data_IF_011338939009
#
_entry.id   IF_011338939009
#
_cell.length_a   1.000
_cell.length_b   1.000
_cell.length_c   1.000
_cell.angle_alpha   90.00
_cell.angle_beta   90.00
_cell.angle_gamma   90.00
#
_symmetry.space_group_name_H-M   'P 1'
#
loop_
_entity.id
_entity.type
_entity.pdbx_description
1 polymer ?
#
# COMPACT_ATOMS: atom_id res chain seq x y z
N UNK A 1 15.22 8.75 -2.10
CA UNK A 1 14.19 8.80 -1.15
C UNK A 1 13.77 10.11 -0.85
N UNK A 2 14.18 11.68 -0.90
CA UNK A 2 13.77 12.56 -0.96
C UNK A 2 12.51 13.02 -2.24
N UNK A 3 13.43 12.69 -3.52
CA UNK A 3 12.41 12.55 -4.92
C UNK A 3 10.72 11.40 -4.88
N UNK A 4 11.12 10.45 -4.28
CA UNK A 4 10.30 9.71 -3.77
C UNK A 4 9.43 10.00 -3.05
N UNK A 5 9.43 10.24 -1.94
CA UNK A 5 8.61 11.40 -0.96
C UNK A 5 7.79 12.68 -1.39
N UNK A 6 8.35 13.08 -2.65
CA UNK A 6 7.51 14.29 -2.75
C UNK A 6 6.27 14.10 -3.76
N UNK A 7 7.02 12.90 -5.03
CA UNK A 7 5.92 11.97 -5.96
C UNK A 7 4.81 11.72 -4.96
N UNK A 8 5.07 11.25 -3.82
CA UNK A 8 4.10 10.23 -3.19
C UNK A 8 3.16 11.67 -2.22
N UNK A 9 3.98 12.30 -1.83
CA UNK A 9 3.11 13.19 -1.60
C UNK A 9 2.33 14.24 -2.35
N UNK A 10 2.77 14.03 -3.57
CA UNK A 10 1.62 15.09 -4.53
C UNK A 10 0.48 14.13 -4.53
N UNK A 11 1.37 12.60 -5.10
CA UNK A 11 -0.53 11.70 -5.16
C UNK A 11 -1.52 11.66 -4.29
N UNK A 12 -0.74 11.67 -3.00
CA UNK A 12 -1.76 11.68 -1.36
C UNK A 12 -2.60 12.77 -0.86
N UNK A 13 -1.84 13.74 -1.67
CA UNK A 13 -1.86 15.28 -1.23
C UNK A 13 -1.88 15.69 0.65
N UNK A 14 -0.39 14.86 0.94
CA UNK A 14 -0.46 14.82 2.39
C UNK A 14 1.02 15.18 2.34
N UNK A 15 1.40 15.88 3.37
CA UNK A 15 2.83 16.19 4.06
C UNK A 15 3.21 15.01 5.48
N UNK A 16 4.00 14.77 5.16
CA UNK A 16 4.84 13.95 6.67
C UNK A 16 4.42 14.61 7.78
N UNK A 17 3.98 14.78 8.90
CA UNK A 17 3.97 15.68 10.40
C UNK A 17 4.91 15.64 11.01
N UNK A 18 5.74 14.39 10.64
CA UNK A 18 7.00 13.81 11.64
C UNK A 18 8.14 13.11 10.40
N UNK A 19 9.11 13.77 10.60
CA UNK A 19 10.29 13.34 9.99
C UNK A 19 10.42 11.48 10.28
N UNK A 20 10.49 10.98 9.14
CA UNK A 20 10.63 9.12 8.53
C UNK A 20 12.25 9.00 8.21
N UNK A 21 12.67 7.95 9.56
CA UNK A 21 14.42 7.66 9.35
C UNK A 21 14.57 6.85 8.56
N UNK A 22 15.26 6.80 7.61
CA UNK A 22 15.83 5.72 6.37
C UNK A 22 16.81 4.83 7.12
N UNK A 23 16.68 3.79 7.09
CA UNK A 23 17.91 3.01 7.75
C UNK A 23 18.04 1.65 6.83
N UNK A 24 19.39 2.10 6.13
CA UNK A 24 20.10 0.89 5.01
C UNK A 24 21.05 -0.03 5.49
N UNK A 25 21.10 -1.66 5.68
CA UNK A 25 21.80 -2.44 5.61
C UNK A 25 22.36 -2.71 4.75
N UNK A 26 23.62 -3.13 4.85
CA UNK A 26 25.26 -3.39 4.07
C UNK A 26 24.43 -4.81 3.54
N UNK A 27 23.79 -5.77 4.13
CA UNK A 27 23.49 -7.19 3.60
C UNK A 27 21.80 -7.34 4.43
N UNK A 28 21.19 -8.56 3.00
CA UNK A 28 19.92 -8.63 3.73
C UNK A 28 20.39 -9.70 5.23
N UNK A 29 21.09 -10.15 5.72
CA UNK A 29 21.69 -11.27 6.75
C UNK A 29 21.42 -10.23 7.95
N UNK A 30 22.71 -8.87 7.31
CA UNK A 30 22.18 -7.85 8.74
C UNK A 30 20.48 -7.61 8.96
N UNK A 31 20.04 -7.30 8.07
CA UNK A 31 18.42 -6.74 7.69
C UNK A 31 17.82 -7.83 8.51
N UNK A 32 17.93 -9.22 8.37
CA UNK A 32 17.43 -10.24 8.94
C UNK A 32 17.42 -10.12 10.35
N UNK A 33 19.12 -9.88 11.12
CA UNK A 33 19.22 -9.85 12.37
C UNK A 33 18.51 -8.57 13.33
N UNK A 34 18.03 -7.76 12.74
CA UNK A 34 17.54 -6.40 13.05
C UNK A 34 16.59 -6.73 14.02
N UNK A 35 16.27 -6.25 14.84
CA UNK A 35 15.33 -6.40 16.60
C UNK A 35 14.29 -5.51 15.88
N UNK A 36 13.95 -4.86 14.41
CA UNK A 36 13.14 -4.06 14.09
C UNK A 36 11.89 -4.58 14.29
N UNK A 37 11.39 -5.83 13.98
CA UNK A 37 10.37 -6.63 14.20
C UNK A 37 10.77 -7.95 15.13
N UNK A 38 9.46 -8.30 15.60
CA UNK A 38 9.70 -9.49 16.66
C UNK A 38 9.89 -10.72 16.48
N UNK A 39 9.77 -10.91 15.23
CA UNK A 39 9.45 -12.30 14.20
C UNK A 39 10.66 -12.32 13.28
N UNK A 40 11.18 -13.41 13.19
CA UNK A 40 12.39 -13.73 11.90
C UNK A 40 11.56 -13.44 11.22
N UNK A 41 12.45 -12.64 9.96
CA UNK A 41 12.47 -11.86 8.46
C UNK A 41 12.77 -13.32 7.45
N UNK A 42 11.27 -13.43 7.02
CA UNK A 42 11.51 -14.33 6.13
C UNK A 42 12.29 -13.80 4.28
N UNK A 43 13.22 -14.83 3.99
CA UNK A 43 13.91 -14.42 2.84
C UNK A 43 12.72 -14.26 1.70
N UNK A 44 12.64 -12.21 1.27
CA UNK A 44 12.22 -12.46 -0.09
C UNK A 44 11.44 -10.74 0.79
N UNK A 45 11.57 -10.37 2.18
CA UNK A 45 11.22 -9.44 2.89
C UNK A 45 12.42 -8.36 2.03
N UNK A 46 12.07 -7.37 1.18
CA UNK A 46 12.89 -6.18 0.84
C UNK A 46 12.79 -5.29 1.46
N UNK A 47 12.12 -5.31 2.31
CA UNK A 47 11.98 -4.48 3.47
C UNK A 47 10.78 -3.64 4.54
N UNK A 48 10.94 -2.99 5.95
CA UNK A 48 10.22 -3.10 6.94
C UNK A 48 9.71 -1.38 7.43
N UNK A 49 8.19 -1.27 6.84
CA UNK A 49 8.50 -0.19 7.87
C UNK A 49 7.36 -0.24 9.29
N UNK A 50 8.53 0.52 9.84
CA UNK A 50 8.48 0.15 11.70
C UNK A 50 7.22 1.57 11.73
N UNK A 51 5.83 1.26 12.02
CA UNK A 51 5.34 2.39 13.19
C UNK A 51 5.02 2.54 14.13
N UNK A 52 5.90 1.92 14.64
CA UNK A 52 6.13 2.54 16.26
C UNK A 52 7.19 3.59 16.67
N UNK A 53 8.27 3.23 15.77
CA UNK A 53 9.66 4.45 15.68
C UNK A 53 9.42 5.52 14.60
N UNK A 54 8.57 5.48 13.24
CA UNK A 54 8.24 6.13 12.55
C UNK A 54 9.53 5.59 11.08
N UNK A 55 10.03 4.86 11.40
CA UNK A 55 11.37 4.24 10.45
C UNK A 55 10.96 3.37 9.19
N UNK A 56 11.75 3.48 8.14
CA UNK A 56 11.79 2.51 7.20
C UNK A 56 13.19 1.94 7.04
N UNK A 57 13.36 0.56 7.08
CA UNK A 57 14.68 -0.22 7.24
C UNK A 57 14.50 -1.20 6.12
N UNK A 58 15.46 -1.28 5.50
CA UNK A 58 15.61 -1.88 4.35
C UNK A 58 17.62 -2.57 4.19
N UNK A 59 17.76 -3.59 3.37
CA UNK A 59 18.99 -3.93 3.10
C UNK A 59 19.52 -3.46 1.38
N UNK A 60 20.83 -3.16 1.53
CA UNK A 60 20.77 -2.74 -0.01
C UNK A 60 22.02 -4.06 -0.51
N UNK A 61 21.50 -4.90 -1.77
CA UNK A 61 22.16 -5.61 -1.68
C UNK A 61 22.76 -5.60 -3.35
N UNK A 62 23.52 -4.43 -4.18
CA UNK A 62 24.00 -3.94 -5.09
C UNK A 62 22.92 -3.50 -5.85
N UNK A 63 21.54 -3.86 -6.29
CA UNK A 63 20.75 -3.65 -6.92
C UNK A 63 20.18 -1.99 -7.06
N UNK A 64 20.19 -1.12 -7.42
CA UNK A 64 19.44 0.07 -7.93
C UNK A 64 18.52 0.25 -8.08
N UNK A 65 18.14 -0.60 -9.13
CA UNK A 65 16.42 -0.46 -9.35
C UNK A 65 15.11 -0.84 -8.09
N UNK A 66 16.08 -2.27 -7.70
CA UNK A 66 15.23 -2.76 -6.64
C UNK A 66 14.96 -1.98 -5.42
N UNK A 67 16.39 -1.57 -5.38
CA UNK A 67 16.52 -0.03 -3.99
C UNK A 67 15.63 0.57 -3.84
N UNK A 68 15.45 1.47 -5.45
CA UNK A 68 14.71 2.65 -5.55
C UNK A 68 13.20 1.84 -5.31
N UNK A 69 12.86 0.89 -6.25
CA UNK A 69 11.74 0.40 -6.09
C UNK A 69 10.75 0.19 -4.40
N UNK A 70 11.70 -0.27 -3.21
CA UNK A 70 11.77 -0.95 -2.37
C UNK A 70 11.56 0.50 -1.47
N UNK A 71 11.90 1.33 -1.46
CA UNK A 71 12.02 3.00 -0.79
C UNK A 71 10.99 3.19 -0.92
N UNK A 72 10.71 3.65 -2.81
CA UNK A 72 8.91 4.20 -2.53
C UNK A 72 8.58 3.37 -2.04
N UNK A 73 8.10 2.16 -1.69
CA UNK A 73 7.22 0.92 -1.68
C UNK A 73 7.05 1.44 -0.53
N UNK A 74 8.12 1.27 0.57
CA UNK A 74 8.32 1.21 2.02
C UNK A 74 7.99 2.42 2.34
N UNK A 75 8.03 4.09 1.59
CA UNK A 75 7.47 5.29 2.28
C UNK A 75 6.13 5.73 1.62
N UNK A 76 5.87 5.13 1.11
CA UNK A 76 4.09 4.75 0.67
C UNK A 76 3.21 4.51 1.80
N UNK A 77 4.05 3.13 2.95
CA UNK A 77 3.28 2.69 3.96
C UNK A 77 3.42 3.88 4.68
N UNK A 78 4.72 4.42 5.18
CA UNK A 78 5.42 5.76 6.09
C UNK A 78 3.98 7.08 5.75
N UNK A 79 3.61 7.62 4.68
CA UNK A 79 2.78 7.97 4.83
C UNK A 79 1.15 7.64 4.86
N UNK A 80 0.82 6.73 4.33
CA UNK A 80 -0.31 5.91 4.49
C UNK A 80 -0.63 5.88 6.53
N UNK A 81 0.24 5.15 6.85
CA UNK A 81 0.48 5.33 8.76
C UNK A 81 0.45 6.72 9.49
N UNK A 82 1.10 7.63 8.43
CA UNK A 82 0.95 9.28 9.43
C UNK A 82 -0.47 9.92 8.99
N UNK A 83 -0.76 9.40 7.48
CA UNK A 83 -2.30 9.94 7.03
C UNK A 83 -3.80 9.47 8.10
N UNK A 84 -3.53 7.98 8.34
CA UNK A 84 -4.61 7.24 9.25
C UNK A 84 -4.45 7.26 10.64
N UNK A 85 -2.98 7.42 10.88
CA UNK A 85 -3.00 7.13 12.41
C UNK A 85 -2.08 8.03 13.20
N UNK A 86 -1.65 9.07 12.09
CA UNK A 86 -0.92 10.37 12.82
C UNK A 86 0.66 9.63 13.32
N UNK A 87 0.88 8.70 12.86
CA UNK A 87 2.48 8.55 12.69
C UNK A 87 3.29 8.07 13.97
N UNK A 88 2.20 7.79 14.95
CA UNK A 88 2.91 7.44 16.11
C UNK A 88 1.65 6.68 16.78
N UNK A 89 2.41 4.50 17.14
CA UNK A 89 1.40 4.02 17.66
C UNK A 89 1.37 4.79 18.94
N UNK A 90 1.74 5.38 19.58
CA UNK A 90 1.15 5.76 21.04
C UNK A 90 -0.19 6.47 20.92
N UNK A 91 -0.42 7.06 19.42
CA UNK A 91 -2.08 7.35 19.23
C UNK A 91 -2.55 6.17 18.61
N UNK A 92 -2.06 5.43 17.89
CA UNK A 92 -2.58 3.46 17.88
C UNK A 92 -3.38 3.26 19.24
N UNK A 93 -2.69 3.11 20.34
CA UNK A 93 -2.63 2.51 21.44
C UNK A 93 -3.71 3.50 22.40
N UNK A 94 -3.67 4.67 22.17
CA UNK A 94 -4.03 5.35 23.15
C UNK A 94 -5.23 6.13 22.30
N UNK A 95 -5.33 6.09 21.09
CA UNK A 95 -6.11 6.35 20.34
C UNK A 95 -7.43 5.44 20.67
N UNK A 96 -8.49 5.30 20.49
CA UNK A 96 -10.03 3.94 20.41
C UNK A 96 -9.89 3.90 18.99
N UNK A 97 -8.87 3.69 18.46
CA UNK A 97 -8.72 4.00 16.57
C UNK A 97 -8.99 2.44 16.30
N UNK A 98 -10.37 1.93 15.91
CA UNK A 98 -10.49 1.04 15.23
C UNK A 98 -10.13 0.62 13.82
N UNK A 99 -9.52 1.66 13.40
CA UNK A 99 -9.51 1.36 11.90
C UNK A 99 -8.37 0.74 11.51
N UNK A 100 -8.62 -0.43 10.70
CA UNK A 100 -8.00 -1.40 9.92
C UNK A 100 -7.82 -1.16 8.59
N UNK A 101 -6.80 -0.45 7.90
CA UNK A 101 -6.11 -0.26 6.47
C UNK A 101 -6.39 -1.75 6.10
N UNK A 102 -7.27 -2.38 4.93
CA UNK A 102 -7.41 -3.83 4.44
C UNK A 102 -6.20 -3.85 3.58
N UNK A 103 -5.44 -5.27 4.11
CA UNK A 103 -4.11 -5.35 3.24
C UNK A 103 -3.82 -5.12 1.83
N UNK A 104 -4.88 -5.68 0.98
CA UNK A 104 -4.49 -4.86 -0.20
C UNK A 104 -4.73 -3.53 -0.63
N UNK A 105 -5.32 -2.81 0.22
CA UNK A 105 -5.39 -1.59 0.11
C UNK A 105 -4.22 -0.55 0.36
N UNK A 106 -3.04 -1.45 1.33
CA UNK A 106 -1.83 -0.87 1.72
C UNK A 106 -1.13 -1.28 0.70
N UNK A 107 -1.00 -2.63 0.25
CA UNK A 107 0.49 -2.87 -0.34
C UNK A 107 -0.02 -2.81 -1.59
N UNK A 108 -1.12 -2.66 -2.35
CA UNK A 108 -1.72 -2.69 -3.67
C UNK A 108 -1.53 -1.24 -3.74
N UNK A 109 -1.45 -0.03 -2.86
CA UNK A 109 -0.96 1.04 -3.13
C UNK A 109 0.55 1.35 -3.42
N UNK A 110 1.20 0.69 -2.41
CA UNK A 110 3.22 0.96 -2.07
C UNK A 110 3.23 -0.30 -3.90
N UNK A 111 2.68 -0.93 -4.36
CA UNK A 111 2.61 -1.32 -5.81
C UNK A 111 2.82 -0.35 -6.63
N UNK A 112 1.43 -0.08 -6.94
CA UNK A 112 0.70 1.10 -8.14
C UNK A 112 1.42 2.35 -7.75
N UNK A 113 2.19 2.84 -6.80
CA UNK A 113 2.60 3.96 -6.70
C UNK A 113 4.26 4.12 -6.76
N UNK A 114 4.73 2.46 -6.63
CA UNK A 114 6.20 2.07 -7.06
C UNK A 114 6.63 1.98 -8.71
N UNK A 115 5.64 1.12 -8.82
CA UNK A 115 6.10 0.35 -9.99
C UNK A 115 5.34 0.96 -11.08
N UNK A 116 3.66 1.77 -10.69
CA UNK A 116 2.65 1.40 -11.90
C UNK A 116 1.87 0.40 -12.46
N UNK A 117 2.31 -0.24 -13.54
CA UNK A 117 2.29 -1.50 -13.96
C UNK A 117 3.27 -2.33 -14.10
N UNK A 118 3.18 -3.88 -14.15
CA UNK A 118 4.25 -4.53 -14.15
C UNK A 118 3.74 -6.20 -14.54
N UNK A 119 4.56 -6.66 -15.65
CA UNK A 119 4.01 -7.81 -16.66
C UNK A 119 3.66 -8.94 -15.31
N UNK A 120 4.34 -8.92 -14.41
CA UNK A 120 3.79 -9.85 -13.47
C UNK A 120 2.38 -9.54 -12.97
N UNK A 121 1.97 -8.51 -12.98
CA UNK A 121 0.56 -8.12 -12.52
C UNK A 121 -0.16 -8.64 -13.63
N UNK A 122 0.12 -7.97 -14.92
CA UNK A 122 -0.93 -8.38 -16.12
C UNK A 122 -1.62 -9.94 -16.24
N UNK A 123 -0.19 -10.50 -15.96
CA UNK A 123 -0.15 -11.74 -16.54
C UNK A 123 -0.89 -12.94 -15.52
N UNK A 124 -1.16 -12.38 -14.53
CA UNK A 124 -1.80 -12.97 -13.45
C UNK A 124 -3.56 -12.25 -13.40
N UNK A 125 -3.50 -11.21 -13.32
CA UNK A 125 -4.86 -10.60 -13.69
C UNK A 125 -5.42 -10.68 -14.98
N UNK A 126 -4.87 -11.35 -15.99
CA UNK A 126 -5.18 -12.16 -17.67
C UNK A 126 -5.74 -13.24 -16.87
N UNK A 127 -4.71 -13.99 -16.32
CA UNK A 127 -5.63 -15.40 -15.92
C UNK A 127 -6.64 -15.64 -15.06
N UNK A 128 -6.97 -14.92 -14.10
CA UNK A 128 -7.62 -14.93 -13.11
C UNK A 128 -9.16 -14.13 -13.71
N UNK A 129 -9.22 -13.23 -14.86
CA UNK A 129 -10.00 -12.77 -15.72
C UNK A 129 -10.37 -13.54 -16.76
N UNK A 130 -9.52 -14.40 -17.65
CA UNK A 130 -10.31 -15.42 -18.48
C UNK A 130 -10.64 -16.93 -17.65
N UNK A 131 -10.04 -17.11 -16.44
CA UNK A 131 -11.12 -18.10 -15.95
C UNK A 131 -12.03 -18.00 -15.08
N UNK A 132 -12.52 -16.71 -15.19
CA UNK A 132 -13.50 -16.09 -14.60
C UNK A 132 -13.56 -16.33 -12.39
N UNK A 133 -12.35 -16.27 -12.05
CA UNK A 133 -11.31 -16.64 -10.74
C UNK A 133 -11.69 -15.41 -10.38
N UNK A 134 -11.75 -14.34 -10.68
CA UNK A 134 -12.02 -13.19 -9.90
C UNK A 134 -12.18 -13.25 -8.51
N UNK A 135 -11.05 -13.06 -7.71
CA UNK A 135 -12.01 -12.63 -6.15
C UNK A 135 -12.37 -11.55 -5.91
N UNK A 136 -13.36 -11.05 -4.81
CA UNK A 136 -13.63 -10.26 -4.45
C UNK A 136 -12.51 -9.34 -3.44
N UNK A 137 -12.89 -8.07 -3.81
CA UNK A 137 -11.58 -7.08 -2.90
C UNK A 137 -11.59 -7.63 -1.56
N UNK A 138 -12.45 -8.26 -0.87
CA UNK A 138 -12.24 -8.50 0.44
C UNK A 138 -11.32 -10.27 0.63
N UNK A 139 -11.28 -10.62 -0.39
CA UNK A 139 -10.66 -11.19 -0.21
C UNK A 139 -9.13 -11.72 -0.72
N UNK A 140 -8.80 -10.58 -1.30
CA UNK A 140 -7.50 -9.97 -1.52
C UNK A 140 -6.55 -10.35 -0.22
N UNK A 141 -5.48 -11.45 -0.40
CA UNK A 141 -4.43 -11.69 0.64
C UNK A 141 -3.27 -12.21 -0.03
N UNK A 142 -2.45 -12.19 0.71
CA UNK A 142 -0.75 -12.53 -0.18
C UNK A 142 -0.57 -12.27 -1.05
N UNK A 143 -0.44 -12.98 -2.00
CA UNK A 143 0.34 -12.46 -3.43
C UNK A 143 -0.64 -11.35 -4.20
N UNK A 144 -2.44 -12.09 -3.77
CA UNK A 144 -3.06 -11.46 -4.56
C UNK A 144 -3.50 -9.85 -3.58
N UNK A 145 -2.61 -9.53 -2.77
CA UNK A 145 -3.07 -8.39 -2.10
C UNK A 145 -2.27 -7.23 -2.33
N UNK A 146 -0.88 -7.54 -3.26
CA UNK A 146 -0.25 -6.89 -4.27
C UNK A 146 -0.50 -6.74 -5.18
N UNK A 147 -0.73 -7.54 -6.04
CA UNK A 147 -1.15 -7.59 -7.72
C UNK A 147 -2.44 -7.21 -7.94
N UNK A 148 -3.45 -7.86 -7.58
CA UNK A 148 -4.90 -7.29 -6.73
C UNK A 148 -5.62 -6.09 -6.74
N UNK A 149 -4.53 -5.61 -5.45
CA UNK A 149 -4.54 -4.32 -5.06
C UNK A 149 -3.92 -3.23 -5.68
N UNK A 150 -3.00 -3.77 -6.34
CA UNK A 150 -2.48 -2.90 -7.46
C UNK A 150 -3.06 -2.64 -8.66
N UNK A 151 -4.15 -3.12 -9.10
CA UNK A 151 -4.69 -3.37 -10.13
C UNK A 151 -6.32 -2.96 -9.55
N UNK A 152 -6.86 -2.42 -8.95
CA UNK A 152 -7.49 -1.81 -7.90
C UNK A 152 -7.51 -0.66 -8.18
N UNK A 153 -6.47 -0.27 -7.75
CA UNK A 153 -5.64 0.87 -7.29
C UNK A 153 -5.31 1.74 -8.46
N UNK A 154 -4.78 0.89 -9.77
CA UNK A 154 -5.35 1.60 -10.78
C UNK A 154 -6.38 1.91 -11.75
N UNK A 155 -7.47 1.03 -11.60
CA UNK A 155 -8.89 0.89 -11.99
C UNK A 155 -9.62 2.18 -11.07
N UNK A 156 -9.20 2.53 -9.95
CA UNK A 156 -9.71 3.58 -9.03
C UNK A 156 -9.35 4.78 -9.51
N UNK A 157 -7.85 5.46 -9.68
CA UNK A 157 -7.09 6.15 -10.46
C UNK A 157 -7.57 6.39 -11.66
N UNK A 158 -7.82 5.50 -12.48
CA UNK A 158 -8.00 5.82 -14.18
C UNK A 158 -9.68 5.85 -14.37
N UNK A 159 -10.34 5.89 -13.58
CA UNK A 159 -12.22 5.99 -13.42
C UNK A 159 -12.83 7.37 -12.74
N UNK A 160 -11.59 7.34 -11.58
CA UNK A 160 -12.39 8.57 -10.10
C UNK A 160 -11.13 9.56 -10.11
N UNK A 161 -9.84 9.49 -10.70
CA UNK A 161 -9.01 10.41 -10.30
C UNK A 161 -8.09 10.21 -9.63
N UNK A 162 -6.86 10.53 -10.06
CA UNK A 162 -5.50 10.23 -8.77
C UNK A 162 -6.16 10.64 -7.41
N UNK A 163 -6.64 12.00 -7.32
CA UNK A 163 -6.61 12.61 -6.42
C UNK A 163 -8.14 12.17 -4.99
N UNK A 164 -8.33 10.96 -5.34
CA UNK A 164 -9.48 10.30 -4.72
C UNK A 164 -8.55 8.81 -4.06
N UNK A 165 -7.32 8.53 -4.35
CA UNK A 165 -6.31 7.90 -3.52
C UNK A 165 -6.27 8.44 -2.23
N UNK A 166 -5.69 9.91 -2.21
CA UNK A 166 -5.66 10.35 -0.60
C UNK A 166 -7.12 10.91 -0.26
N UNK A 167 -8.26 11.00 -0.71
CA UNK A 167 -9.27 11.12 -0.20
C UNK A 167 -10.17 9.69 0.40
N UNK A 168 -9.38 8.30 -0.33
CA UNK A 168 -10.17 7.35 0.46
C UNK A 168 -9.45 7.26 1.93
N UNK A 169 -8.34 7.40 2.34
CA UNK A 169 -7.67 7.39 3.82
C UNK A 169 -7.91 8.53 4.30
N UNK A 170 -8.21 9.27 3.86
CA UNK A 170 -9.04 11.03 4.88
C UNK A 170 -10.07 10.88 4.91
N UNK A 171 -10.77 9.82 4.15
CA UNK A 171 -12.55 9.61 4.93
C UNK A 171 -12.12 8.18 5.42
N UNK A 172 -11.28 7.21 5.42
CA UNK A 172 -10.87 6.13 6.59
C UNK A 172 -10.60 6.46 7.76
N UNK A 173 -9.73 7.47 8.12
CA UNK A 173 -9.28 8.18 9.23
C UNK A 173 -11.01 8.89 9.72
N UNK A 174 -11.57 9.48 8.88
CA UNK A 174 -12.84 10.59 9.52
C UNK A 174 -13.97 9.68 10.28
N UNK A 175 -14.09 8.43 9.10
CA UNK A 175 -14.86 7.53 9.50
C UNK A 175 -14.70 6.13 10.39
N UNK A 176 -13.40 6.12 10.78
CA UNK A 176 -12.95 5.21 11.64
C UNK A 176 -13.47 3.59 11.36
N UNK A 177 -13.28 3.79 10.09
CA UNK A 177 -13.81 2.78 9.42
C UNK A 177 -13.58 2.10 7.87
N UNK A 178 -12.41 1.38 7.14
CA UNK A 178 -12.00 1.34 5.80
C UNK A 178 -13.12 1.39 4.69
N UNK A 179 -14.05 0.11 4.85
CA UNK A 179 -15.45 0.44 3.84
C UNK A 179 -16.15 1.99 3.76
N UNK A 180 -17.03 2.46 4.67
CA UNK A 180 -17.13 3.45 4.88
C UNK A 180 -16.14 4.53 4.40
N UNK A 181 -15.15 4.57 4.63
CA UNK A 181 -13.69 5.34 3.46
C UNK A 181 -14.16 5.50 2.09
N UNK A 182 -14.02 4.17 2.12
CA UNK A 182 -14.20 3.84 0.29
C UNK A 182 -15.80 4.66 -0.05
N UNK A 183 -16.59 4.25 0.64
CA UNK A 183 -18.39 4.89 0.60
C UNK A 183 -18.23 6.62 0.40
N UNK A 184 -17.47 6.71 1.31
CA UNK A 184 -17.48 8.13 1.46
C UNK A 184 -16.94 8.83 0.24
N UNK A 185 -15.56 8.33 -0.39
CA UNK A 185 -14.93 9.05 -1.16
C UNK A 185 -15.07 8.53 -2.42
N UNK A 186 -15.43 7.48 -2.60
CA UNK A 186 -15.82 7.32 -4.07
C UNK A 186 -17.61 6.81 -4.44
N UNK A 187 -18.08 6.87 -3.57
CA UNK A 187 -19.79 6.58 -3.28
C UNK A 187 -20.10 5.29 -3.67
N UNK A 188 -18.93 4.05 -3.00
CA UNK A 188 -19.44 2.93 -3.16
C UNK A 188 -18.64 1.83 -1.98
N UNK A 189 -19.54 0.80 -1.61
CA UNK A 189 -18.68 0.19 -0.86
C UNK A 189 -18.40 -0.96 -1.13
N UNK A 190 -17.83 -2.26 -0.77
CA UNK A 190 -16.67 -3.48 -1.32
C UNK A 190 -17.02 -4.00 -2.22
N UNK A 191 -18.48 -4.55 -2.26
CA UNK A 191 -19.35 -5.35 -3.05
C UNK A 191 -19.10 -4.38 -4.30
N UNK A 192 -19.89 -2.97 -4.22
CA UNK A 192 -20.04 -2.55 -5.62
C UNK A 192 -18.71 -2.04 -6.08
N UNK A 193 -18.05 -1.80 -5.33
CA UNK A 193 -16.08 -1.97 -5.87
C UNK A 193 -15.81 -3.32 -6.44
N UNK A 194 -16.00 -3.96 -5.71
CA UNK A 194 -15.51 -5.68 -6.17
C UNK A 194 -16.42 -5.41 -7.62
N UNK A 195 -17.55 -5.65 -8.00
CA UNK A 195 -18.50 -5.19 -8.76
C UNK A 195 -17.87 -4.54 -10.73
N UNK A 196 -17.30 -3.57 -9.94
CA UNK A 196 -17.00 -2.12 -10.73
C UNK A 196 -15.91 -2.65 -11.05
N UNK A 197 -15.26 -3.47 -10.69
CA UNK A 197 -13.34 -4.12 -10.69
C UNK A 197 -13.23 -4.94 -11.49
N UNK A 198 -14.36 -5.97 -11.56
CA UNK A 198 -14.96 -7.36 -12.46
C UNK A 198 -15.14 -6.79 -13.81
N UNK A 199 -15.86 -5.59 -13.98
CA UNK A 199 -16.27 -5.40 -15.03
C UNK A 199 -15.23 -4.89 -15.89
N UNK A 200 -14.25 -3.65 -14.91
CA UNK A 200 -12.87 -3.54 -15.75
C UNK A 200 -11.85 -4.29 -15.75
N UNK A 201 -11.58 -5.32 -15.26
CA UNK A 201 -10.97 -6.70 -16.06
C UNK A 201 -11.75 -7.60 -17.69
N UNK A 202 -12.85 -7.73 -17.11
CA UNK A 202 -13.45 -8.05 -18.47
C UNK A 202 -13.07 -7.15 -19.48
N UNK A 203 -13.62 -5.89 -19.46
CA UNK A 203 -12.94 -5.09 -20.08
C UNK A 203 -11.64 -4.97 -20.99
N UNK A 204 -10.76 -5.18 -19.78
CA UNK A 204 -9.08 -4.79 -19.93
C UNK A 204 -8.66 -6.43 -20.92
N UNK A 205 -9.37 -7.96 -20.78
CA UNK A 205 -8.90 -9.11 -20.90
C UNK A 205 -9.87 -9.54 -21.78
#
# INVERSE_FOLDING_TARGET
AEGSYEQISLHLRWDLKRRVSIMVYNSHNDFQQTNVVDTYMREGIGGVTELFKNRVVFPFDGNYEQFRHVIHHELVHAIINDMVYGGSMQHVISSRTKIRVPIWSNEGLAEYLSSNWDTKADMVLRDIAIHERMPSVKELNYFMAYKGGQSLWRFIAGKYGREKIGDVFRSMKMTQNAERGYERALGMNFKELTTQWHKYLKKEY
#
